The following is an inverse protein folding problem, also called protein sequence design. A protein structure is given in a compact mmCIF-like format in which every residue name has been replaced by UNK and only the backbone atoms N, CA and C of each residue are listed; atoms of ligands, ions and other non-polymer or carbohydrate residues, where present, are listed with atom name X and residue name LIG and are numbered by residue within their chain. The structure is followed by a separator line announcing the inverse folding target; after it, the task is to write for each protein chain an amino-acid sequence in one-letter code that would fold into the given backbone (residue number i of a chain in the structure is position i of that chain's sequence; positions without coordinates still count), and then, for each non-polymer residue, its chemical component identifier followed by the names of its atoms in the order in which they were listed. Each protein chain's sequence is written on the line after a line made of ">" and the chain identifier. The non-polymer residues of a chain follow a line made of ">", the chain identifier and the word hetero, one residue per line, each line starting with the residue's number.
data_IF_413524545742
#
_entry.id   IF_413524545742
#
_cell.length_a   1.000
_cell.length_b   1.000
_cell.length_c   1.000
_cell.angle_alpha   90.00
_cell.angle_beta   90.00
_cell.angle_gamma   90.00
#
_symmetry.space_group_name_H-M   'P 1'
#
loop_
_entity.id
_entity.type
_entity.pdbx_description
1 polymer ?
#
# COMPACT_ATOMS: atom_id res chain seq x y z
N UNK A 1 -42.70 24.88 36.61
CA UNK A 1 -42.23 23.89 36.38
C UNK A 1 -41.59 23.73 35.01
N UNK A 2 -40.49 23.66 34.63
CA UNK A 2 -39.48 24.34 33.82
C UNK A 2 -39.01 22.81 32.78
N UNK A 3 -39.34 22.16 32.24
CA UNK A 3 -38.95 20.96 31.08
C UNK A 3 -37.73 21.30 31.19
N UNK A 4 -37.06 19.49 31.38
CA UNK A 4 -35.88 19.69 30.98
C UNK A 4 -35.74 19.28 29.67
N UNK A 5 -34.85 19.53 28.97
CA UNK A 5 -34.42 19.23 27.43
C UNK A 5 -33.54 18.03 27.47
N UNK A 6 -33.60 16.82 27.43
CA UNK A 6 -32.38 16.15 27.10
C UNK A 6 -31.32 16.29 25.75
N UNK A 7 -30.39 16.72 26.19
CA UNK A 7 -29.29 16.91 25.02
C UNK A 7 -28.67 15.64 24.52
N UNK A 8 -29.76 15.39 23.44
CA UNK A 8 -28.99 14.38 22.60
C UNK A 8 -27.61 14.35 22.25
N UNK A 9 -26.72 13.54 22.96
CA UNK A 9 -25.27 13.85 22.76
C UNK A 9 -24.87 13.47 21.11
N UNK A 10 -24.48 14.48 20.30
CA UNK A 10 -23.78 13.44 19.15
C UNK A 10 -22.54 12.86 19.34
N UNK A 11 -22.43 11.82 18.93
CA UNK A 11 -21.49 11.36 19.30
C UNK A 11 -20.08 12.02 18.18
N UNK A 12 -19.14 11.61 18.81
CA UNK A 12 -17.91 11.90 17.90
C UNK A 12 -17.95 11.60 16.73
N UNK A 13 -17.49 12.13 15.61
CA UNK A 13 -17.17 11.65 14.45
C UNK A 13 -15.97 10.40 14.92
N UNK A 14 -15.96 8.94 14.42
CA UNK A 14 -15.22 8.16 14.37
C UNK A 14 -14.16 8.52 13.59
N UNK A 15 -13.19 7.75 14.34
CA UNK A 15 -11.89 8.04 13.58
C UNK A 15 -11.76 6.85 12.68
N UNK A 16 -10.42 7.42 11.69
CA UNK A 16 -10.57 6.20 10.40
C UNK A 16 -9.93 4.60 11.20
N UNK A 17 -9.34 5.44 12.26
CA UNK A 17 -8.66 3.72 13.22
C UNK A 17 -10.32 2.92 13.69
N UNK A 18 -11.37 3.78 14.20
CA UNK A 18 -11.78 3.04 14.90
C UNK A 18 -13.12 2.40 13.63
N UNK A 19 -13.53 3.26 12.61
CA UNK A 19 -13.93 2.77 11.07
C UNK A 19 -13.05 1.31 11.17
N UNK A 20 -11.89 1.36 10.82
CA UNK A 20 -10.91 0.24 10.47
C UNK A 20 -11.73 -0.91 11.50
N UNK A 21 -11.25 -0.47 12.59
CA UNK A 21 -11.36 -1.66 13.47
C UNK A 21 -13.35 -2.48 13.58
N UNK A 22 -14.13 -1.69 13.15
CA UNK A 22 -15.46 -1.94 12.95
C UNK A 22 -15.62 -2.85 11.69
N UNK A 23 -14.78 -2.55 10.56
CA UNK A 23 -15.00 -3.29 9.65
C UNK A 23 -14.26 -4.89 10.00
N UNK A 24 -12.75 -4.89 10.92
CA UNK A 24 -12.21 -5.70 10.82
C UNK A 24 -13.08 -6.94 11.97
N UNK A 25 -14.05 -6.61 12.43
CA UNK A 25 -15.15 -7.40 12.94
C UNK A 25 -15.48 -8.26 12.09
N UNK A 26 -16.02 -7.82 11.31
CA UNK A 26 -17.07 -8.54 10.08
C UNK A 26 -16.15 -9.17 9.09
N UNK A 27 -14.72 -9.52 8.95
CA UNK A 27 -14.05 -10.29 8.26
C UNK A 27 -13.34 -11.41 8.85
N UNK A 28 -12.92 -12.56 8.38
CA UNK A 28 -12.52 -14.00 8.99
C UNK A 28 -10.51 -13.64 8.70
N UNK A 29 -10.20 -13.07 7.80
CA UNK A 29 -9.04 -12.55 7.31
C UNK A 29 -8.78 -11.30 6.87
N UNK A 30 -7.44 -10.95 7.45
CA UNK A 30 -7.24 -9.61 6.59
C UNK A 30 -5.67 -10.01 5.51
N UNK A 31 -5.84 -9.18 4.34
CA UNK A 31 -4.92 -9.04 3.36
C UNK A 31 -4.20 -7.69 4.16
N UNK A 32 -3.08 -7.46 4.58
CA UNK A 32 -1.97 -7.08 4.67
C UNK A 32 -1.27 -6.53 3.20
N UNK A 33 -1.17 -5.65 2.54
CA UNK A 33 -1.08 -5.04 1.55
C UNK A 33 0.50 -3.58 1.76
N UNK A 34 1.73 -4.52 1.86
CA UNK A 34 3.02 -3.18 1.27
C UNK A 34 3.46 -3.46 -0.05
N UNK A 35 3.80 -2.22 -0.02
CA UNK A 35 4.86 -2.25 -1.72
C UNK A 35 6.53 -2.68 -1.40
N UNK A 36 7.01 -3.50 -1.93
CA UNK A 36 7.81 -3.98 -2.18
C UNK A 36 8.85 -3.47 -2.07
N UNK A 37 8.86 -1.78 -2.98
CA UNK A 37 9.82 -1.12 -2.81
C UNK A 37 10.57 -0.30 -1.04
N UNK A 38 9.44 -0.83 -0.13
CA UNK A 38 9.81 -0.81 1.02
C UNK A 38 8.89 -1.30 2.08
N UNK A 39 9.17 -2.61 2.10
CA UNK A 39 8.40 -3.94 2.49
C UNK A 39 8.20 -3.50 4.14
N UNK A 40 9.18 -3.32 5.09
CA UNK A 40 8.95 -3.34 6.50
C UNK A 40 8.21 -2.11 6.81
N UNK A 41 8.84 -0.21 6.51
CA UNK A 41 8.09 0.82 6.55
C UNK A 41 7.48 0.89 5.61
N UNK A 42 6.24 0.38 4.83
CA UNK A 42 4.90 0.13 4.53
C UNK A 42 3.96 -0.70 5.08
N UNK A 43 4.33 -1.04 5.93
CA UNK A 43 3.80 -1.69 7.16
C UNK A 43 3.23 -0.75 8.24
N UNK A 44 2.14 -0.74 8.71
CA UNK A 44 1.73 0.34 9.81
C UNK A 44 2.25 -0.32 11.00
N UNK A 45 2.47 0.75 12.08
CA UNK A 45 3.48 0.38 13.09
C UNK A 45 2.38 -0.54 14.19
N UNK A 46 1.43 0.14 14.21
CA UNK A 46 -0.02 -0.58 14.87
C UNK A 46 -0.68 -1.61 14.42
N UNK A 47 -0.21 -1.84 13.16
CA UNK A 47 -0.96 -3.23 12.97
C UNK A 47 -1.54 -4.37 13.46
N UNK A 48 -0.66 -4.38 14.71
CA UNK A 48 -0.96 -5.97 15.37
C UNK A 48 -2.38 -5.32 16.54
N UNK A 49 -2.22 -4.05 16.75
CA UNK A 49 -3.39 -3.74 17.81
C UNK A 49 -4.40 -3.64 17.19
N UNK A 50 -4.63 -3.04 15.64
CA UNK A 50 -5.43 -2.90 14.65
C UNK A 50 -6.24 -4.24 14.52
N UNK A 51 -5.28 -5.30 14.08
CA UNK A 51 -5.45 -6.58 13.77
C UNK A 51 -5.95 -7.48 14.42
N UNK A 52 -5.42 -7.28 15.75
CA UNK A 52 -5.74 -8.31 16.99
C UNK A 52 -5.08 -9.37 16.25
N UNK A 53 -6.10 -10.68 17.22
CA UNK A 53 -5.91 -12.16 16.65
C UNK A 53 -6.21 -12.81 15.21
N UNK A 54 -6.98 -11.70 14.60
CA UNK A 54 -7.54 -11.87 13.21
C UNK A 54 -6.04 -12.57 12.43
N UNK A 55 -6.53 -14.18 11.30
CA UNK A 55 -5.06 -14.21 10.46
C UNK A 55 -5.19 -13.19 9.50
N UNK A 56 -4.24 -13.18 9.28
CA UNK A 56 -3.50 -11.89 8.23
C UNK A 56 -2.47 -12.80 7.36
N UNK A 57 -2.87 -12.52 6.04
CA UNK A 57 -1.79 -12.94 4.77
C UNK A 57 -1.23 -11.34 4.20
N UNK A 58 0.03 -11.48 4.45
CA UNK A 58 0.75 -10.06 4.36
C UNK A 58 1.41 -10.59 2.35
N UNK A 59 0.96 -9.68 1.95
CA UNK A 59 0.92 -9.77 0.68
C UNK A 59 1.68 -7.92 0.06
N UNK A 60 3.00 -8.77 -1.02
CA UNK A 60 3.98 -7.83 -1.06
C UNK A 60 3.80 -7.35 -2.32
N UNK A 61 3.54 -6.26 -3.05
CA UNK A 61 2.81 -5.77 -4.36
C UNK A 61 4.04 -5.28 -5.29
N UNK A 62 4.33 -4.64 -6.16
CA UNK A 62 5.39 -4.42 -7.02
C UNK A 62 7.03 -4.85 -6.98
N UNK A 63 6.90 -6.02 -6.88
CA UNK A 63 7.91 -6.63 -6.93
C UNK A 63 8.76 -6.20 -8.31
N UNK A 64 8.31 -6.28 -9.59
CA UNK A 64 8.57 -5.85 -10.56
C UNK A 64 9.39 -4.42 -10.24
N UNK A 65 9.49 -3.79 -9.53
CA UNK A 65 9.94 -2.67 -9.66
C UNK A 65 11.25 -2.24 -8.21
N UNK A 66 11.12 -3.67 -7.48
CA UNK A 66 11.94 -3.97 -6.37
C UNK A 66 13.53 -4.08 -6.32
N UNK A 67 14.44 -3.89 -5.43
CA UNK A 67 15.19 -4.70 -5.41
C UNK A 67 14.97 -6.41 -4.82
N UNK A 68 15.13 -6.72 -5.55
CA UNK A 68 14.80 -8.45 -4.90
C UNK A 68 15.41 -9.27 -3.18
N UNK A 69 16.92 -8.65 -3.22
CA UNK A 69 17.68 -9.13 -2.29
C UNK A 69 16.62 -8.37 -0.92
N UNK A 70 15.93 -7.37 -0.90
CA UNK A 70 15.35 -7.14 -0.07
C UNK A 70 14.25 -7.74 -0.10
N UNK A 71 13.35 -8.58 -0.70
CA UNK A 71 12.69 -9.44 -0.39
C UNK A 71 12.90 -11.04 -0.24
N UNK A 72 13.76 -11.26 -0.19
CA UNK A 72 14.77 -12.73 0.30
C UNK A 72 13.90 -12.76 2.29
N UNK A 73 14.46 -12.28 3.09
CA UNK A 73 13.52 -12.28 4.27
C UNK A 73 11.81 -12.41 4.24
N UNK A 74 11.28 -11.84 3.14
CA UNK A 74 9.65 -12.00 2.91
C UNK A 74 8.77 -13.26 2.40
N UNK A 75 10.36 -13.93 1.84
CA UNK A 75 9.35 -14.88 0.79
C UNK A 75 8.84 -16.34 1.47
N UNK A 76 9.50 -16.53 2.36
CA UNK A 76 8.64 -17.51 3.31
C UNK A 76 7.32 -17.16 4.40
N UNK A 77 6.91 -16.14 4.46
CA UNK A 77 6.06 -15.58 5.25
C UNK A 77 4.99 -14.29 4.94
N UNK A 78 5.20 -14.69 3.19
CA UNK A 78 4.19 -13.60 2.43
C UNK A 78 3.87 -13.76 0.83
N UNK A 79 3.26 -13.13 0.60
CA UNK A 79 3.19 -13.65 -0.85
C UNK A 79 4.02 -12.42 -1.71
N UNK A 80 4.92 -12.68 -2.50
CA UNK A 80 5.65 -11.44 -3.23
C UNK A 80 5.07 -11.87 -4.68
N UNK A 81 4.53 -10.45 -5.26
CA UNK A 81 3.95 -10.55 -6.67
C UNK A 81 4.28 -9.08 -7.34
N UNK A 82 4.15 -9.14 -8.76
CA UNK A 82 3.93 -8.00 -9.44
C UNK A 82 2.22 -8.45 -10.08
N UNK A 83 1.29 -7.14 -10.41
CA UNK A 83 0.27 -7.93 -10.41
C UNK A 83 -0.07 -7.43 -11.83
N UNK A 84 1.09 -7.08 -12.67
CA UNK A 84 1.18 -7.02 -13.77
C UNK A 84 1.75 -8.26 -14.69
N UNK A 85 1.85 -9.49 -13.92
CA UNK A 85 1.71 -10.39 -14.29
C UNK A 85 0.48 -11.41 -13.76
N UNK A 86 -0.06 -12.12 -14.90
CA UNK A 86 -1.24 -12.92 -13.89
C UNK A 86 -1.19 -14.33 -13.01
N UNK A 87 0.14 -14.49 -12.70
CA UNK A 87 0.76 -15.62 -11.84
C UNK A 87 0.20 -15.34 -10.44
N UNK A 88 0.20 -16.37 -9.74
CA UNK A 88 0.17 -15.85 -8.31
C UNK A 88 -1.12 -16.00 -7.61
N UNK A 89 -2.62 -15.97 -8.30
CA UNK A 89 -4.24 -16.04 -7.84
C UNK A 89 -3.93 -17.22 -6.90
N UNK A 90 -4.15 -18.35 -7.57
CA UNK A 90 -4.14 -19.38 -7.22
C UNK A 90 -3.17 -19.93 -5.57
N UNK A 91 -1.75 -18.95 -5.38
CA UNK A 91 -1.25 -18.96 -4.05
C UNK A 91 -1.93 -18.49 -2.98
N UNK A 92 -2.17 -17.39 -3.70
CA UNK A 92 -3.53 -16.73 -2.49
C UNK A 92 -4.41 -17.08 -2.09
N UNK A 93 -5.29 -17.97 -3.07
CA UNK A 93 -6.42 -18.56 -2.47
C UNK A 93 -6.26 -19.65 -2.15
N UNK A 94 -5.28 -20.46 -2.11
CA UNK A 94 -5.10 -21.67 -1.32
C UNK A 94 -4.55 -21.29 -0.09
N UNK A 95 -3.81 -20.05 0.17
CA UNK A 95 -3.02 -19.61 1.23
C UNK A 95 -4.28 -19.28 2.32
N UNK A 96 -5.37 -18.47 1.55
CA UNK A 96 -6.87 -17.75 2.30
C UNK A 96 -7.29 -19.37 3.17
N UNK A 97 -7.36 -20.26 1.89
CA UNK A 97 -8.60 -21.67 2.62
C UNK A 97 -7.21 -22.25 3.84
N UNK A 98 -6.25 -21.60 3.82
CA UNK A 98 -5.05 -22.88 5.12
C UNK A 98 -5.31 -22.09 6.26
N UNK A 99 -5.40 -21.05 6.23
CA UNK A 99 -5.40 -19.52 7.29
C UNK A 99 -6.85 -19.41 7.75
N UNK A 100 -7.91 -19.71 7.32
CA UNK A 100 -8.80 -19.75 7.30
C UNK A 100 -9.38 -21.45 7.89
N UNK A 101 -8.70 -22.50 7.82
CA UNK A 101 -8.74 -24.13 8.44
C UNK A 101 -9.66 -23.95 9.53
N UNK A 102 -9.55 -23.69 10.62
CA UNK A 102 -9.82 -23.98 11.74
C UNK A 102 -11.69 -23.07 11.77
N UNK A 103 -11.51 -22.00 11.34
CA UNK A 103 -12.59 -21.44 11.04
C UNK A 103 -13.66 -21.92 10.70
N UNK A 104 -13.47 -22.09 9.34
CA UNK A 104 -14.45 -23.19 8.49
C UNK A 104 -14.92 -24.89 9.54
N UNK A 105 -14.12 -25.27 9.72
CA UNK A 105 -14.51 -26.50 10.39
C UNK A 105 -15.26 -25.96 12.15
N UNK A 106 -14.69 -24.92 12.62
CA UNK A 106 -16.13 -24.12 13.84
C UNK A 106 -17.25 -23.82 13.06
N UNK A 107 -17.03 -23.57 12.36
CA UNK A 107 -18.59 -22.99 11.54
C UNK A 107 -19.43 -24.19 11.11
N UNK A 108 -18.59 -25.30 10.63
CA UNK A 108 -19.34 -26.73 10.16
C UNK A 108 -19.70 -27.35 11.64
N UNK A 109 -19.09 -27.87 12.31
CA UNK A 109 -19.30 -27.73 13.87
C UNK A 109 -20.50 -27.03 14.41
N UNK A 110 -20.76 -26.08 13.95
CA UNK A 110 -21.98 -25.30 14.53
C UNK A 110 -23.20 -25.46 13.75
N UNK A 111 -23.20 -26.43 13.23
CA UNK A 111 -24.16 -26.54 11.91
C UNK A 111 -24.53 -24.79 10.81
N UNK A 112 -23.71 -24.60 10.91
CA UNK A 112 -23.02 -23.04 9.91
C UNK A 112 -23.40 -23.66 8.86
N UNK A 113 -24.39 -23.50 7.67
CA UNK A 113 -23.91 -23.21 6.55
C UNK A 113 -23.05 -23.00 5.76
N UNK A 114 -21.81 -23.56 4.63
CA UNK A 114 -20.79 -22.74 4.05
C UNK A 114 -21.31 -21.71 3.72
N UNK A 115 -20.41 -20.77 3.86
CA UNK A 115 -19.92 -19.32 2.90
C UNK A 115 -18.76 -19.70 2.87
N UNK A 116 -18.61 -18.02 2.12
CA UNK A 116 -17.22 -17.67 1.57
C UNK A 116 -16.42 -17.38 2.55
N UNK A 117 -15.38 -17.15 2.51
CA UNK A 117 -14.57 -16.74 3.84
C UNK A 117 -14.49 -15.01 3.48
N UNK A 118 -14.91 -14.25 4.29
CA UNK A 118 -14.56 -12.87 4.29
C UNK A 118 -13.38 -12.54 4.71
N UNK A 119 -12.86 -11.16 3.63
CA UNK A 119 -11.24 -10.88 3.52
C UNK A 119 -11.50 -9.31 3.09
N UNK A 120 -10.82 -8.62 4.33
CA UNK A 120 -10.48 -7.11 3.95
C UNK A 120 -9.06 -6.90 4.00
N UNK A 121 -8.87 -5.84 2.37
CA UNK A 121 -7.62 -5.28 1.96
C UNK A 121 -7.32 -4.12 2.57
N UNK A 122 -6.09 -4.17 3.24
CA UNK A 122 -5.92 -2.82 3.98
C UNK A 122 -4.55 -2.99 3.44
N UNK A 123 -3.40 -1.51 4.22
CA UNK A 123 -2.46 -0.59 3.75
C UNK A 123 -2.38 0.12 3.91
N UNK A 124 -1.18 1.10 3.38
CA UNK A 124 -1.20 2.37 3.10
C UNK A 124 -1.29 2.86 2.27
N UNK A 125 -1.50 4.20 1.67
CA UNK A 125 -1.91 4.47 0.54
C UNK A 125 -0.92 4.06 -0.56
N UNK A 126 -1.47 3.97 -1.77
CA UNK A 126 -0.72 3.80 -3.33
C UNK A 126 -0.13 1.88 -3.21
N UNK A 127 -0.04 1.66 -1.97
CA UNK A 127 0.63 0.09 -2.32
C UNK A 127 -0.08 -1.32 -3.49
N UNK A 128 -0.85 -0.41 -4.02
CA UNK A 128 -1.77 -1.56 -5.16
C UNK A 128 -2.66 -2.16 -4.30
N UNK A 129 -3.73 -1.64 -2.97
CA UNK A 129 -4.97 -2.33 -2.72
C UNK A 129 -6.12 -2.12 -3.95
N UNK A 130 -6.29 -1.28 -4.42
CA UNK A 130 -7.29 -1.43 -5.17
C UNK A 130 -6.75 -2.21 -6.83
N UNK A 131 -5.49 -2.26 -7.04
CA UNK A 131 -4.99 -2.84 -8.42
C UNK A 131 -4.92 -4.27 -7.87
N UNK A 132 -4.89 -4.77 -6.48
CA UNK A 132 -4.66 -6.26 -6.18
C UNK A 132 -5.93 -6.70 -6.31
N UNK A 133 -7.09 -5.99 -5.41
CA UNK A 133 -9.01 -6.50 -5.66
C UNK A 133 -9.13 -6.65 -7.48
N UNK A 134 -8.74 -5.40 -8.17
CA UNK A 134 -9.16 -5.59 -9.31
C UNK A 134 -8.24 -7.04 -10.50
N UNK A 135 -7.06 -7.49 -9.70
CA UNK A 135 -6.16 -8.07 -10.37
C UNK A 135 -7.22 -9.61 -9.79
N UNK A 136 -7.30 -9.64 -8.64
CA UNK A 136 -8.24 -10.86 -8.31
C UNK A 136 -9.49 -11.20 -8.45
N UNK A 137 -10.05 -10.03 -9.33
CA UNK A 137 -11.32 -10.34 -9.52
C UNK A 137 -11.30 -10.83 -11.21
N UNK A 138 -10.44 -10.23 -11.72
CA UNK A 138 -9.78 -10.60 -13.32
C UNK A 138 -10.78 -9.87 -13.98
N UNK A 139 -10.37 -10.15 -15.65
CA UNK A 139 -11.19 -9.06 -16.76
C UNK A 139 -12.49 -9.00 -17.02
N UNK A 140 -12.91 -10.37 -15.96
CA UNK A 140 -14.23 -10.31 -16.20
C UNK A 140 -14.74 -9.64 -15.26
N UNK A 141 -15.56 -8.31 -15.70
CA UNK A 141 -16.04 -7.56 -14.77
C UNK A 141 -16.96 -8.64 -13.76
N UNK A 142 -16.92 -8.63 -12.50
CA UNK A 142 -17.95 -9.35 -11.56
C UNK A 142 -19.24 -8.09 -11.59
N UNK A 143 -20.03 -8.69 -12.14
CA UNK A 143 -21.59 -7.96 -12.16
C UNK A 143 -21.61 -7.80 -10.94
N UNK A 144 -21.20 -6.05 -10.24
CA UNK A 144 -21.78 -5.66 -8.88
C UNK A 144 -23.03 -6.21 -9.14
N UNK A 145 -23.93 -7.12 -8.31
CA UNK A 145 -25.09 -6.91 -8.50
C UNK A 145 -25.80 -6.02 -7.50
N UNK A 146 -25.97 -4.70 -8.66
CA UNK A 146 -26.82 -3.66 -8.40
C UNK A 146 -28.41 -4.12 -8.10
N UNK A 147 -28.19 -4.51 -6.52
CA UNK A 147 -29.74 -4.84 -5.78
C UNK A 147 -29.81 -2.94 -5.49
N UNK A 148 -31.39 -2.38 -6.28
CA UNK A 148 -31.58 -1.22 -5.88
C UNK A 148 -32.03 -1.61 -4.41
N UNK A 149 -31.91 -0.82 -3.13
CA UNK A 149 -32.82 -0.78 -2.11
C UNK A 149 -31.88 -1.20 -1.15
N UNK A 150 -30.68 -1.71 -1.07
CA UNK A 150 -30.03 -2.10 0.04
C UNK A 150 -29.09 -0.81 0.47
N UNK A 151 -29.09 -0.03 1.88
CA UNK A 151 -28.63 1.09 2.67
C UNK A 151 -27.01 0.77 2.30
N UNK A 152 -26.61 2.17 2.52
CA UNK A 152 -25.11 2.21 1.81
C UNK A 152 -23.67 1.39 3.03
N UNK A 153 -24.09 0.43 2.75
CA UNK A 153 -23.16 -0.76 3.73
C UNK A 153 -22.05 -1.65 2.96
N UNK A 154 -20.91 -2.14 3.44
CA UNK A 154 -20.23 -2.56 2.98
C UNK A 154 -20.60 -3.67 2.16
N UNK A 155 -20.34 -3.36 0.96
CA UNK A 155 -20.16 -4.48 -0.32
C UNK A 155 -19.34 -5.05 -0.70
N UNK A 156 -19.71 -6.37 -0.50
CA UNK A 156 -19.04 -7.97 -0.23
C UNK A 156 -18.56 -8.08 -2.37
N UNK A 157 -17.32 -8.18 -2.91
CA UNK A 157 -17.35 -8.74 -4.07
C UNK A 157 -16.27 -10.48 -4.27
N UNK A 158 -17.20 -11.05 -4.70
CA UNK A 158 -17.19 -12.20 -5.07
C UNK A 158 -15.93 -12.57 -5.74
N UNK A 159 -14.41 -12.82 -5.64
CA UNK A 159 -13.41 -13.11 -6.20
C UNK A 159 -13.13 -14.50 -6.45
N UNK A 160 -13.49 -15.91 -5.65
CA UNK A 160 -13.21 -17.17 -5.92
C UNK A 160 -14.97 -17.63 -5.17
N UNK A 161 -15.23 -18.90 -5.34
CA UNK A 161 -16.16 -19.28 -5.09
C UNK A 161 -16.40 -19.44 -3.19
N UNK A 162 -15.42 -19.59 -2.60
CA UNK A 162 -15.24 -19.40 -1.15
C UNK A 162 -14.46 -18.32 -1.09
N UNK A 163 -14.53 -17.25 -1.61
CA UNK A 163 -13.63 -16.33 -0.77
C UNK A 163 -14.85 -14.78 -1.52
N UNK A 164 -15.28 -13.90 -0.40
CA UNK A 164 -15.29 -12.36 -1.02
C UNK A 164 -14.60 -11.15 0.09
N UNK A 165 -14.28 -10.73 -0.69
CA UNK A 165 -13.15 -9.41 -0.46
C UNK A 165 -14.07 -8.26 -0.18
N UNK A 166 -13.98 -7.58 0.91
CA UNK A 166 -14.70 -6.36 1.05
C UNK A 166 -14.44 -5.26 0.16
N UNK A 167 -14.96 -4.40 -0.11
CA UNK A 167 -15.18 -3.51 -1.86
C UNK A 167 -14.59 -2.15 -1.24
N UNK A 168 -14.29 -1.93 0.59
CA UNK A 168 -13.87 -0.69 0.60
C UNK A 168 -12.30 -0.70 1.14
N UNK A 169 -11.09 -0.49 0.72
CA UNK A 169 -10.26 -0.93 1.15
C UNK A 169 -9.63 0.14 2.18
N UNK A 170 -9.48 -1.05 3.02
CA UNK A 170 -9.05 -0.51 4.35
C UNK A 170 -7.94 0.59 4.20
N UNK A 171 -7.55 1.75 4.77
CA UNK A 171 -6.56 2.91 4.09
C UNK A 171 -5.89 3.40 5.91
N UNK A 172 -4.80 2.91 6.29
CA UNK A 172 -4.02 3.29 7.04
C UNK A 172 -3.89 4.34 6.94
N UNK A 173 -4.09 5.22 8.81
CA UNK A 173 -3.84 6.50 8.38
C UNK A 173 -2.66 7.00 8.89
N UNK A 174 -1.77 8.07 8.12
CA UNK A 174 -0.44 8.18 8.16
C UNK A 174 -0.23 8.53 9.36
N UNK A 175 -0.90 9.44 10.26
CA UNK A 175 -0.72 10.32 11.32
C UNK A 175 0.24 9.88 12.50
N UNK A 176 0.65 8.83 12.72
CA UNK A 176 1.14 8.26 13.52
C UNK A 176 2.65 8.02 13.11
N UNK A 177 3.34 8.25 12.26
CA UNK A 177 3.84 8.34 11.63
C UNK A 177 5.56 9.07 11.68
N UNK A 178 6.52 8.86 12.25
CA UNK A 178 7.73 9.45 12.38
C UNK A 178 8.06 10.61 10.85
N UNK A 179 8.63 11.67 11.16
CA UNK A 179 9.13 12.29 9.60
C UNK A 179 9.96 11.62 8.81
N UNK A 180 11.47 11.07 9.64
CA UNK A 180 11.72 9.88 8.84
C UNK A 180 11.17 9.17 7.88
N UNK A 181 10.37 8.18 8.81
CA UNK A 181 9.00 7.25 7.78
C UNK A 181 8.49 7.82 6.90
N UNK A 182 7.98 9.25 7.02
CA UNK A 182 7.13 9.88 5.90
C UNK A 182 8.45 10.39 4.87
N UNK A 183 9.13 10.88 5.01
CA UNK A 183 10.00 11.14 3.99
C UNK A 183 10.24 9.73 3.27
N UNK A 184 10.75 8.54 3.55
CA UNK A 184 11.06 7.44 3.10
C UNK A 184 10.02 6.75 2.36
N UNK A 185 8.77 6.71 2.50
CA UNK A 185 7.40 6.41 2.53
C UNK A 185 7.19 7.33 1.14
N UNK A 186 7.10 8.57 1.07
CA UNK A 186 7.33 9.83 0.33
C UNK A 186 7.79 9.56 -1.08
N UNK A 187 9.35 8.79 -1.06
CA UNK A 187 9.98 8.41 -2.27
C UNK A 187 9.10 7.62 -2.81
N UNK A 188 8.57 6.86 -2.75
CA UNK A 188 7.35 6.21 -3.43
C UNK A 188 5.96 6.00 -3.25
N UNK A 189 5.60 7.60 -3.54
CA UNK A 189 3.81 7.86 -2.97
C UNK A 189 3.43 7.28 -2.32
N UNK A 190 3.60 6.48 -1.21
CA UNK A 190 3.25 5.95 -0.36
C UNK A 190 2.61 7.07 0.78
N UNK A 191 2.43 8.32 0.86
CA UNK A 191 1.89 9.42 1.60
C UNK A 191 1.25 9.97 1.06
N UNK A 192 0.09 11.22 1.31
CA UNK A 192 -0.32 12.13 0.34
C UNK A 192 0.84 13.26 0.80
N UNK A 193 0.61 14.01 -0.48
CA UNK A 193 1.49 14.98 -1.19
C UNK A 193 1.64 16.51 -0.11
N UNK A 194 0.77 16.52 0.65
CA UNK A 194 0.45 17.15 1.73
C UNK A 194 0.99 17.23 3.36
N UNK A 195 1.70 15.97 3.38
CA UNK A 195 2.65 15.56 4.25
C UNK A 195 4.13 15.84 4.56
N UNK A 196 4.55 15.86 3.20
CA UNK A 196 6.24 16.11 2.59
C UNK A 196 6.41 17.58 2.15
N UNK A 197 7.42 17.53 2.05
CA UNK A 197 8.16 18.94 0.66
C UNK A 197 8.90 18.05 -0.49
N UNK A 198 8.39 18.48 -1.88
CA UNK A 198 9.44 17.53 -2.95
C UNK A 198 10.43 17.11 -2.85
N UNK A 199 11.32 18.64 -2.93
CA UNK A 199 12.21 18.56 -2.43
C UNK A 199 13.34 17.89 -1.56
N UNK A 200 12.64 18.24 -0.68
CA UNK A 200 13.33 17.34 0.73
C UNK A 200 13.45 15.77 0.37
N UNK A 201 12.52 15.14 -0.03
CA UNK A 201 11.78 14.27 -0.30
C UNK A 201 13.10 13.67 -1.37
N UNK A 202 12.70 14.55 -2.70
CA UNK A 202 14.47 14.24 -3.61
C UNK A 202 15.05 14.12 -3.56
N UNK A 203 16.02 15.30 -2.13
CA UNK A 203 17.24 14.99 -2.06
C UNK A 203 17.77 13.97 -1.49
N UNK A 204 16.68 13.62 -0.07
CA UNK A 204 16.26 12.50 0.55
C UNK A 204 17.06 10.84 -0.27
N UNK A 205 16.23 11.34 -1.19
CA UNK A 205 16.14 9.99 -2.11
C UNK A 205 17.40 9.60 -3.18
N UNK A 206 18.04 10.96 -3.63
CA UNK A 206 19.46 11.24 -3.97
C UNK A 206 20.39 10.61 -3.34
N UNK A 207 20.41 10.78 -2.08
CA UNK A 207 21.42 10.53 -1.03
C UNK A 207 21.42 8.96 -1.13
N UNK A 208 20.45 8.56 -0.61
CA UNK A 208 20.31 7.07 -0.63
C UNK A 208 20.44 6.34 -1.74
N UNK A 209 19.95 7.07 -2.98
CA UNK A 209 20.60 6.26 -3.98
C UNK A 209 21.96 6.47 -4.48
N UNK A 210 22.78 7.39 -3.98
CA UNK A 210 24.25 7.48 -3.65
C UNK A 210 24.84 6.49 -3.23
N UNK A 211 24.47 6.13 -1.87
CA UNK A 211 24.68 5.48 -0.97
C UNK A 211 24.30 4.08 -1.05
N UNK A 212 23.46 3.11 -1.90
CA UNK A 212 23.12 2.17 -2.28
C UNK A 212 23.30 1.41 -3.38
N UNK A 213 22.52 2.45 -4.25
CA UNK A 213 22.59 1.81 -5.82
C UNK A 213 23.45 2.68 -6.91
N UNK A 214 24.32 3.64 -6.42
CA UNK A 214 25.75 4.18 -6.70
C UNK A 214 25.58 3.50 -8.66
N UNK A 215 25.64 2.38 -9.13
CA UNK A 215 25.18 2.06 -10.52
C UNK A 215 24.47 2.50 -11.08
N UNK A 216 23.07 2.24 -10.58
CA UNK A 216 21.86 2.72 -11.28
C UNK A 216 21.92 4.30 -11.41
N UNK A 217 22.39 4.96 -10.32
CA UNK A 217 22.47 6.73 -10.29
C UNK A 217 23.63 7.00 -11.41
N UNK A 218 24.66 5.87 -11.54
CA UNK A 218 25.95 6.58 -12.82
C UNK A 218 25.07 6.16 -14.27
N UNK A 219 23.76 5.13 -14.25
CA UNK A 219 23.39 5.07 -15.51
C UNK A 219 22.25 6.26 -15.75
N UNK A 220 21.36 6.22 -14.93
CA UNK A 220 20.21 7.45 -14.48
C UNK A 220 21.19 9.27 -15.44
N UNK A 221 21.85 8.96 -14.99
CA UNK A 221 22.65 10.78 -14.93
C UNK A 221 24.00 10.35 -15.53
N UNK A 222 24.06 9.84 -16.78
CA UNK A 222 25.31 9.70 -17.25
C UNK A 222 26.60 10.91 -17.35
N UNK A 223 27.82 10.68 -17.17
CA UNK A 223 28.84 11.73 -17.06
C UNK A 223 28.97 12.45 -15.91
N UNK A 224 28.09 12.53 -14.86
CA UNK A 224 28.81 13.04 -13.77
C UNK A 224 29.11 11.78 -12.61
N UNK A 225 30.12 12.13 -12.04
CA UNK A 225 30.56 11.65 -10.20
C UNK A 225 29.38 11.74 -9.46
N UNK A 226 29.22 10.20 -9.29
CA UNK A 226 27.77 9.78 -8.29
C UNK A 226 27.74 11.15 -7.10
N UNK A 227 29.07 10.83 -6.31
CA UNK A 227 29.31 11.58 -4.91
C UNK A 227 28.74 13.09 -5.47
N UNK A 228 28.93 13.84 -6.12
CA UNK A 228 29.11 15.19 -6.30
C UNK A 228 27.75 15.59 -7.17
N UNK A 229 26.78 14.63 -7.46
CA UNK A 229 25.44 14.39 -8.12
C UNK A 229 24.47 15.36 -7.31
N UNK A 230 24.08 16.28 -7.75
CA UNK A 230 22.92 17.15 -6.53
C UNK A 230 21.91 17.40 -7.72
N UNK A 231 20.91 18.24 -7.13
CA UNK A 231 19.90 18.12 -7.76
C UNK A 231 20.13 19.32 -8.94
N UNK A 232 20.97 20.56 -8.17
CA UNK A 232 21.23 21.41 -9.51
C UNK A 232 21.87 21.05 -11.00
N UNK A 233 22.80 20.23 -10.38
CA UNK A 233 23.88 19.31 -11.49
C UNK A 233 23.04 18.55 -12.71
N UNK A 234 22.77 17.62 -11.83
CA UNK A 234 20.96 16.87 -12.44
C UNK A 234 19.90 17.79 -13.25
N UNK A 235 19.96 19.54 -12.93
CA UNK A 235 18.87 19.76 -13.69
C UNK A 235 19.70 20.32 -14.72
N UNK A 236 20.97 20.85 -14.88
CA UNK A 236 21.75 21.34 -15.73
C UNK A 236 21.97 20.01 -16.81
N UNK A 237 22.21 19.09 -16.39
CA UNK A 237 22.70 17.83 -17.12
C UNK A 237 21.19 17.46 -18.23
N UNK A 238 20.14 17.28 -17.76
CA UNK A 238 19.01 17.06 -17.71
C UNK A 238 18.43 18.38 -18.87
N UNK A 239 18.62 19.48 -18.77
CA UNK A 239 18.52 21.06 -19.66
C UNK A 239 16.90 21.36 -18.75
N UNK A 240 16.92 21.21 -17.66
CA UNK A 240 15.69 21.78 -17.33
C UNK A 240 16.22 23.40 -16.44
N UNK A 241 15.69 24.17 -17.19
CA UNK A 241 15.82 25.63 -17.19
C UNK A 241 14.91 26.47 -16.84
N UNK A 242 15.40 27.28 -16.00
CA UNK A 242 14.01 28.05 -15.55
C UNK A 242 13.96 29.68 -16.40
N UNK A 243 13.07 30.20 -15.91
CA UNK A 243 12.66 31.95 -16.81
C UNK A 243 14.22 32.64 -16.45
N UNK A 244 15.34 32.89 -17.25
CA UNK A 244 16.32 33.65 -16.60
C UNK A 244 17.60 32.64 -16.90
N UNK A 245 17.54 31.37 -17.24
CA UNK A 245 18.36 30.37 -17.38
C UNK A 245 19.25 29.87 -16.44
N UNK A 246 18.59 29.46 -15.27
CA UNK A 246 18.87 29.04 -14.29
C UNK A 246 18.44 27.66 -14.24
N UNK A 247 19.25 26.75 -13.28
CA UNK A 247 19.21 25.37 -13.33
C UNK A 247 17.78 24.97 -12.55
N UNK A 248 16.45 24.08 -13.14
CA UNK A 248 15.32 23.92 -12.68
C UNK A 248 15.45 22.69 -11.34
N UNK A 249 16.42 23.20 -10.76
CA UNK A 249 16.16 22.08 -9.42
C UNK A 249 14.93 21.65 -8.75
N UNK A 250 13.93 22.00 -8.60
CA UNK A 250 12.21 21.57 -8.70
C UNK A 250 12.29 20.54 -9.49
N UNK A 251 12.02 21.44 -10.95
CA UNK A 251 11.61 19.97 -12.08
C UNK A 251 12.79 18.73 -12.18
N UNK A 252 14.04 18.81 -11.41
CA UNK A 252 14.84 18.14 -11.35
C UNK A 252 14.51 16.68 -10.31
N UNK A 253 14.24 17.50 -9.30
CA UNK A 253 13.17 16.82 -7.76
C UNK A 253 12.10 16.27 -8.36
N UNK A 254 10.93 16.82 -8.97
CA UNK A 254 9.65 16.04 -9.35
C UNK A 254 9.94 14.88 -10.56
N UNK A 255 11.15 14.82 -11.46
CA UNK A 255 11.36 13.95 -12.23
C UNK A 255 12.10 12.73 -11.71
N UNK A 256 13.21 13.07 -10.66
CA UNK A 256 13.92 12.35 -10.02
C UNK A 256 12.88 11.29 -9.04
N UNK A 257 12.01 11.53 -8.63
CA UNK A 257 10.82 11.06 -7.64
C UNK A 257 10.33 10.40 -9.09
N UNK A 258 9.34 11.09 -9.67
CA UNK A 258 8.22 10.45 -10.94
C UNK A 258 9.13 8.90 -11.38
N UNK A 259 10.49 9.46 -11.94
CA UNK A 259 11.29 7.90 -12.62
C UNK A 259 11.35 7.09 -11.53
N UNK A 260 11.73 7.59 -10.38
CA UNK A 260 12.15 6.41 -9.60
C UNK A 260 10.95 5.65 -9.21
N UNK A 261 9.44 6.39 -9.01
CA UNK A 261 8.40 5.42 -8.32
C UNK A 261 7.77 4.91 -10.03
N UNK A 262 8.08 5.34 -11.27
CA UNK A 262 8.26 3.95 -12.37
C UNK A 262 9.16 3.34 -12.81
N UNK A 263 10.41 3.05 -11.71
CA UNK A 263 11.54 2.28 -12.04
C UNK A 263 12.40 2.34 -12.85
N UNK A 264 12.47 3.92 -13.85
CA UNK A 264 13.19 4.44 -14.66
C UNK A 264 14.64 4.19 -14.07
N UNK A 265 14.48 4.58 -13.04
CA UNK A 265 16.25 4.53 -12.52
C UNK A 265 16.74 3.30 -12.06
N UNK A 266 15.72 2.34 -11.90
CA UNK A 266 16.20 1.21 -11.63
C UNK A 266 15.03 0.43 -10.70
N UNK A 267 15.52 -1.09 -9.59
CA UNK A 267 14.90 -1.52 -9.01
C UNK A 267 15.83 -1.07 -7.65
N UNK A 268 14.95 -0.53 -6.90
CA UNK A 268 15.01 0.30 -5.90
C UNK A 268 14.39 0.14 -4.65
N UNK A 269 14.97 -0.34 -3.49
CA UNK A 269 14.47 -0.65 -2.48
C UNK A 269 14.88 0.26 -1.37
N UNK A 270 14.14 0.53 0.36
CA UNK A 270 14.46 1.09 1.24
C UNK A 270 14.51 -0.11 1.99
N UNK A 271 15.61 -0.63 2.76
CA UNK A 271 15.28 -1.71 4.05
C UNK A 271 15.24 -0.70 5.22
#
# INVERSE_FOLDING_TARGET
>A
MPSSRSSTGKGSPSTPFQKLREQIKWVDLVFEVVDARAPASSRHPNSDEIFGQKPRLLIITKEDLADRRVLEPFQEKAIVLSLKSSKGKEKIFKRVLELTQEKRASLAKKGILPRPMRVCVVGMPNVGKSSLINWLIGTKKAKVADRPGVTRGNQWVRVHPQIELLDTPGILPVSALDRETIIRLALFNLVPASNYEVEEVARTGLEILKSRYPELLQMYVPGVEVDSLTLELMAEKKHFITTGAKPDHMRAAQTLLSDLRAGKVGRVSLV
#
